data_IF_296919472204
#
_entry.id   IF_296919472204
#
_cell.length_a   1.000
_cell.length_b   1.000
_cell.length_c   1.000
_cell.angle_alpha   90.00
_cell.angle_beta   90.00
_cell.angle_gamma   90.00
#
_symmetry.space_group_name_H-M   'P 1'
#
loop_
_entity.id
_entity.type
_entity.pdbx_description
1 polymer ?
#
# COMPACT_ATOMS: atom_id res chain seq x y z
N UNK A 1 16.63 77.02 3.58
CA UNK A 1 16.14 76.16 2.54
C UNK A 1 15.90 74.79 2.72
N UNK A 2 16.33 74.21 4.17
CA UNK A 2 16.42 73.14 4.18
C UNK A 2 15.38 71.87 4.78
N UNK A 3 13.95 72.19 4.87
CA UNK A 3 12.91 71.46 5.66
C UNK A 3 12.09 70.65 3.98
N UNK A 4 12.55 70.93 2.90
CA UNK A 4 11.55 70.24 2.14
C UNK A 4 12.38 69.08 1.72
N UNK A 5 13.86 69.07 1.64
CA UNK A 5 14.45 67.80 1.48
C UNK A 5 14.38 66.47 1.96
N UNK A 6 14.39 66.90 3.36
CA UNK A 6 13.96 65.63 4.79
C UNK A 6 12.70 65.14 4.42
N UNK A 7 11.44 65.91 3.92
CA UNK A 7 10.16 65.40 3.52
C UNK A 7 10.13 64.56 2.58
N UNK A 8 11.19 64.69 1.92
CA UNK A 8 10.88 64.13 0.44
C UNK A 8 11.66 62.61 0.93
N UNK A 9 12.90 62.80 1.63
CA UNK A 9 13.71 61.58 2.08
C UNK A 9 12.89 60.32 2.67
N UNK A 10 12.04 60.96 3.90
CA UNK A 10 10.92 60.78 4.66
C UNK A 10 10.38 59.70 4.11
N UNK A 11 9.52 60.31 3.48
CA UNK A 11 8.40 60.16 2.33
C UNK A 11 8.95 58.44 1.36
N UNK A 12 10.33 58.70 0.96
CA UNK A 12 10.42 57.59 -0.04
C UNK A 12 11.19 56.19 0.83
N UNK A 13 11.31 56.55 2.17
CA UNK A 13 11.84 55.50 2.80
C UNK A 13 10.65 54.81 3.76
N UNK A 14 9.47 55.71 3.93
CA UNK A 14 8.12 54.53 4.37
C UNK A 14 7.87 54.31 2.97
N UNK A 15 7.70 54.48 2.25
CA UNK A 15 7.43 54.11 0.94
C UNK A 15 7.93 52.88 0.77
N UNK A 16 9.25 52.71 0.18
CA UNK A 16 9.85 51.27 0.28
C UNK A 16 9.79 50.33 1.56
N UNK A 17 9.58 51.12 2.80
CA UNK A 17 9.43 49.87 3.84
C UNK A 17 8.10 48.98 4.16
N UNK A 18 6.75 50.17 3.28
CA UNK A 18 5.70 49.71 3.24
C UNK A 18 5.84 48.37 2.19
N UNK A 19 6.80 48.65 1.20
CA UNK A 19 6.49 47.76 -0.27
C UNK A 19 7.42 46.50 0.46
N UNK A 20 8.63 46.66 1.00
CA UNK A 20 9.11 45.89 1.66
C UNK A 20 8.49 45.02 2.69
N UNK A 21 7.83 45.41 3.51
CA UNK A 21 6.70 44.64 4.23
C UNK A 21 5.71 43.88 3.71
N UNK A 22 4.96 44.55 2.52
CA UNK A 22 3.94 43.88 1.91
C UNK A 22 4.42 42.56 0.89
N UNK A 23 5.80 42.62 0.50
CA UNK A 23 6.74 41.65 -0.12
C UNK A 23 6.85 39.95 0.73
N UNK A 24 7.39 41.08 2.34
CA UNK A 24 7.56 39.52 3.28
C UNK A 24 6.42 39.01 3.63
N UNK A 25 5.26 39.61 3.72
CA UNK A 25 4.07 39.25 4.16
C UNK A 25 3.34 38.15 3.14
N UNK A 26 3.44 38.51 1.69
CA UNK A 26 2.95 37.38 0.40
C UNK A 26 4.12 36.65 0.29
N UNK A 27 5.27 36.94 0.70
CA UNK A 27 6.76 35.58 0.62
C UNK A 27 6.37 34.78 2.03
N UNK A 28 5.87 34.88 3.22
CA UNK A 28 5.33 33.83 3.76
C UNK A 28 4.42 33.63 4.00
N UNK A 29 3.38 33.96 3.43
CA UNK A 29 1.61 33.19 3.42
C UNK A 29 1.83 32.73 2.23
N UNK A 30 2.26 33.16 0.86
CA UNK A 30 2.29 32.67 -0.16
C UNK A 30 3.11 31.35 -0.95
N UNK A 31 4.04 31.22 -0.24
CA UNK A 31 4.16 30.11 -0.48
C UNK A 31 4.43 28.60 0.33
N UNK A 32 3.87 28.68 1.36
CA UNK A 32 4.08 27.60 2.62
C UNK A 32 2.43 27.20 2.03
N UNK A 33 1.37 27.69 1.11
CA UNK A 33 0.63 27.48 0.92
C UNK A 33 0.43 26.42 -0.92
N UNK A 34 1.27 26.88 -1.66
CA UNK A 34 1.69 26.46 -2.54
C UNK A 34 2.47 25.27 -2.29
N UNK A 35 3.40 25.07 -1.29
CA UNK A 35 3.96 24.08 -1.24
C UNK A 35 3.55 22.61 -0.92
N UNK A 36 2.26 23.01 0.40
CA UNK A 36 1.70 22.30 1.03
C UNK A 36 0.84 21.43 -0.18
N UNK A 37 -0.23 22.31 -1.26
CA UNK A 37 -0.75 22.13 -2.49
C UNK A 37 -0.07 21.05 -3.44
N UNK A 38 1.60 21.36 -3.87
CA UNK A 38 2.50 20.64 -4.41
C UNK A 38 2.85 19.15 -4.00
N UNK A 39 3.06 18.83 -2.39
CA UNK A 39 3.29 17.59 -1.85
C UNK A 39 2.07 16.81 -1.80
N UNK A 40 0.79 17.24 -2.00
CA UNK A 40 -0.16 16.83 -1.73
C UNK A 40 -0.61 16.14 -3.48
N UNK A 41 -0.32 17.00 -4.49
CA UNK A 41 -0.21 16.75 -5.88
C UNK A 41 0.53 16.02 -5.88
N UNK A 42 1.76 15.41 -5.34
CA UNK A 42 2.89 14.30 -5.34
C UNK A 42 2.51 12.96 -5.21
N UNK A 43 1.68 13.37 -3.72
CA UNK A 43 1.19 11.97 -3.04
C UNK A 43 0.29 11.77 -4.42
N UNK A 44 -0.71 12.73 -4.51
CA UNK A 44 -1.69 11.72 -5.49
C UNK A 44 -1.02 11.21 -6.71
N UNK A 45 -0.12 11.71 -7.54
CA UNK A 45 0.32 10.89 -8.26
C UNK A 45 1.50 9.87 -8.13
N UNK A 46 1.53 10.17 -7.28
CA UNK A 46 2.37 8.40 -6.38
C UNK A 46 1.32 7.42 -6.72
N UNK A 47 -0.12 8.02 -6.02
CA UNK A 47 -0.46 6.77 -5.62
C UNK A 47 -1.52 6.19 -6.78
N UNK A 48 -1.62 6.77 -7.68
CA UNK A 48 -1.72 6.51 -9.51
C UNK A 48 -0.70 5.52 -10.05
N UNK A 49 0.87 5.87 -9.79
CA UNK A 49 1.77 5.20 -9.92
C UNK A 49 1.90 4.11 -9.50
N UNK A 50 1.48 4.12 -8.23
CA UNK A 50 1.36 2.42 -7.29
C UNK A 50 0.28 1.71 -8.21
N UNK A 51 -1.33 2.47 -8.35
CA UNK A 51 -1.89 1.85 -8.93
C UNK A 51 -1.51 0.95 -10.39
N UNK A 52 -0.64 1.89 -11.01
CA UNK A 52 -0.52 0.84 -12.52
C UNK A 52 0.43 -0.46 -12.03
N UNK A 53 1.81 0.42 -10.92
CA UNK A 53 2.00 -0.87 -10.33
C UNK A 53 1.57 -2.12 -9.96
N UNK A 54 0.28 -1.51 -9.40
CA UNK A 54 -0.48 -2.84 -8.74
C UNK A 54 -1.01 -3.90 -9.93
N UNK A 55 -1.46 -3.37 -11.11
CA UNK A 55 -2.17 -3.18 -12.43
C UNK A 55 -1.07 -4.39 -13.06
N UNK A 56 0.26 -3.53 -12.96
CA UNK A 56 1.54 -4.69 -13.83
C UNK A 56 1.83 -5.75 -13.01
N UNK A 57 1.73 -5.77 -11.67
CA UNK A 57 1.92 -7.18 -10.91
C UNK A 57 0.99 -7.90 -11.48
N UNK A 58 0.06 -7.60 -11.21
CA UNK A 58 -1.42 -8.20 -11.88
C UNK A 58 -0.91 -9.18 -13.41
N UNK A 59 -0.49 -8.11 -14.40
CA UNK A 59 -0.17 -9.03 -15.17
C UNK A 59 0.79 -9.78 -15.36
N UNK A 60 1.87 -9.93 -14.26
CA UNK A 60 3.03 -11.26 -14.55
C UNK A 60 2.36 -11.70 -13.76
N UNK A 61 1.58 -12.28 -12.45
CA UNK A 61 0.96 -12.83 -12.27
C UNK A 61 -0.21 -13.82 -12.51
N UNK A 62 -0.84 -12.76 -13.45
CA UNK A 62 -2.16 -13.81 -13.71
C UNK A 62 -2.03 -13.81 -15.40
N UNK A 63 -1.74 -12.51 -16.56
CA UNK A 63 -1.60 -12.20 -17.48
C UNK A 63 -0.55 -13.43 -18.13
N UNK A 64 0.40 -13.88 -17.48
CA UNK A 64 1.79 -14.84 -17.93
C UNK A 64 2.93 -14.15 -18.68
N UNK A 65 2.83 -12.83 -17.86
CA UNK A 65 4.38 -11.60 -18.39
C UNK A 65 5.13 -11.86 -17.45
N UNK A 66 6.41 -12.09 -18.21
CA UNK A 66 7.60 -12.46 -17.41
C UNK A 66 8.42 -11.31 -16.80
N UNK A 67 7.94 -10.26 -17.42
CA UNK A 67 7.74 -8.75 -16.39
C UNK A 67 6.97 -7.66 -17.24
N UNK A 68 7.03 -7.30 -15.89
CA UNK A 68 6.69 -5.74 -16.45
C UNK A 68 7.40 -4.45 -15.52
N UNK A 69 7.41 -2.85 -16.40
CA UNK A 69 8.29 -2.30 -15.49
C UNK A 69 7.34 -0.82 -15.47
N UNK A 70 7.37 0.08 -14.69
CA UNK A 70 6.76 1.12 -14.16
C UNK A 70 7.49 2.33 -13.80
N UNK A 71 7.43 3.33 -14.23
CA UNK A 71 8.70 4.80 -13.91
C UNK A 71 7.81 5.29 -13.29
N UNK A 72 8.51 5.83 -12.31
CA UNK A 72 8.44 6.73 -11.05
C UNK A 72 8.97 7.84 -10.67
N UNK A 73 8.37 9.01 -10.49
CA UNK A 73 9.51 9.97 -10.06
C UNK A 73 9.10 10.09 -8.73
N UNK A 74 10.55 10.23 -8.17
CA UNK A 74 10.38 10.43 -6.69
C UNK A 74 10.40 12.27 -6.26
N UNK A 75 10.77 12.90 -7.15
CA UNK A 75 10.41 14.63 -6.60
C UNK A 75 10.78 14.79 -4.98
N UNK A 76 11.85 14.05 -4.28
CA UNK A 76 12.40 14.27 -3.45
C UNK A 76 12.26 13.36 -2.09
N UNK A 77 11.02 12.46 -2.68
CA UNK A 77 10.79 11.44 -1.62
C UNK A 77 12.02 9.91 -2.13
N UNK A 78 11.88 9.22 -1.05
CA UNK A 78 12.35 8.00 -1.03
C UNK A 78 11.53 6.43 -1.83
N UNK A 79 12.43 5.80 -2.46
CA UNK A 79 11.47 4.10 -2.26
C UNK A 79 12.59 2.95 -2.13
N UNK A 80 11.69 2.07 -1.52
CA UNK A 80 12.96 1.42 -0.94
C UNK A 80 11.84 -0.01 -0.67
N UNK A 81 12.07 -0.79 0.27
CA UNK A 81 11.55 -2.17 0.99
C UNK A 81 11.26 -1.63 2.42
N UNK A 82 9.89 -1.56 2.76
CA UNK A 82 9.78 -1.69 4.35
C UNK A 82 9.49 -3.00 4.95
N UNK A 83 9.42 -2.86 6.32
CA UNK A 83 9.07 -3.94 6.96
C UNK A 83 8.57 -5.46 6.70
N UNK A 84 8.36 -6.51 6.63
CA UNK A 84 7.87 -7.82 6.43
C UNK A 84 6.32 -7.85 6.93
N UNK A 85 5.78 -8.32 6.00
CA UNK A 85 4.14 -8.66 6.22
C UNK A 85 3.70 -10.02 5.97
N UNK A 86 3.07 -10.50 6.59
CA UNK A 86 3.47 -12.33 6.88
C UNK A 86 1.78 -12.63 6.74
N UNK A 87 1.21 -12.99 5.96
CA UNK A 87 0.21 -13.47 5.79
C UNK A 87 0.01 -15.06 5.79
N UNK A 88 -0.92 -15.46 7.14
CA UNK A 88 -1.49 -16.81 6.31
C UNK A 88 -2.93 -17.39 6.50
N UNK A 89 -2.86 -18.45 5.99
CA UNK A 89 -4.35 -19.18 5.53
C UNK A 89 -4.33 -20.22 6.10
N UNK A 90 -5.18 -20.46 7.42
CA UNK A 90 -5.74 -21.54 7.99
C UNK A 90 -7.10 -22.11 7.53
N UNK A 91 -7.42 -23.25 6.90
CA UNK A 91 -8.60 -23.92 6.27
C UNK A 91 -8.90 -25.29 6.78
N UNK A 92 -9.97 -25.61 7.40
CA UNK A 92 -10.28 -26.90 8.01
C UNK A 92 -11.85 -27.00 7.60
N UNK A 93 -11.63 -28.34 7.14
CA UNK A 93 -13.05 -28.97 6.97
C UNK A 93 -13.81 -28.78 8.23
N UNK A 94 -15.17 -28.62 8.35
CA UNK A 94 -16.19 -28.70 9.82
C UNK A 94 -16.91 -30.59 9.88
N UNK A 95 -16.54 -31.17 8.75
CA UNK A 95 -17.00 -32.70 9.27
C UNK A 95 -16.35 -33.59 8.78
N UNK A 96 -14.59 -33.81 8.38
CA UNK A 96 -13.59 -34.19 8.47
C UNK A 96 -12.30 -33.84 8.77
N UNK A 97 -11.34 -34.69 8.98
CA UNK A 97 -10.19 -34.04 9.57
C UNK A 97 -9.07 -33.22 8.36
N UNK A 98 -9.66 -32.76 7.48
CA UNK A 98 -8.89 -32.38 6.26
C UNK A 98 -8.90 -31.13 6.68
N UNK A 99 -7.48 -30.45 6.53
CA UNK A 99 -6.86 -29.21 6.98
C UNK A 99 -5.92 -28.82 5.95
N UNK A 100 -5.54 -27.48 5.80
CA UNK A 100 -4.79 -26.40 5.06
C UNK A 100 -4.21 -25.56 5.87
N UNK A 101 -2.62 -24.78 5.85
CA UNK A 101 -2.43 -24.22 6.40
C UNK A 101 -0.99 -23.46 5.43
N UNK A 102 -1.39 -22.28 4.87
CA UNK A 102 -0.47 -21.52 4.11
C UNK A 102 0.09 -20.61 4.78
N UNK A 103 1.36 -20.12 4.91
CA UNK A 103 1.81 -19.02 5.23
C UNK A 103 2.45 -18.35 4.56
N UNK A 104 2.96 -16.93 4.32
CA UNK A 104 3.50 -16.14 3.32
C UNK A 104 4.12 -14.76 4.05
N UNK A 105 5.74 -14.91 3.65
CA UNK A 105 5.85 -13.65 3.98
C UNK A 105 6.36 -12.86 2.80
N UNK A 106 5.90 -11.52 2.81
CA UNK A 106 6.52 -10.49 1.97
C UNK A 106 7.25 -9.60 2.13
N UNK A 107 7.95 -8.46 1.47
CA UNK A 107 8.42 -7.26 1.49
C UNK A 107 7.65 -6.04 0.52
N UNK A 108 7.05 -5.16 1.85
CA UNK A 108 6.34 -4.10 0.89
C UNK A 108 7.50 -3.11 0.17
N UNK A 109 6.64 -2.43 -1.10
CA UNK A 109 7.56 -1.73 -1.74
C UNK A 109 7.11 -0.56 -0.99
N UNK A 110 7.84 0.61 -0.88
CA UNK A 110 7.20 2.13 0.28
C UNK A 110 7.88 3.28 -0.21
N UNK A 111 7.00 4.19 -1.32
CA UNK A 111 7.80 5.71 -1.44
C UNK A 111 7.11 6.01 -0.35
N UNK A 112 8.31 6.91 0.21
CA UNK A 112 8.15 7.52 1.62
C UNK A 112 8.92 9.01 1.27
N UNK A 113 7.77 10.11 1.39
CA UNK A 113 7.44 11.74 1.81
C UNK A 113 6.81 12.32 2.27
N UNK A 114 7.41 13.31 2.73
CA UNK A 114 6.80 14.28 4.02
C UNK A 114 5.34 14.60 4.36
N UNK A 115 4.64 14.17 2.94
CA UNK A 115 3.23 14.21 3.01
C UNK A 115 2.56 13.22 2.99
N UNK A 116 3.34 11.78 3.16
CA UNK A 116 3.13 10.43 3.44
C UNK A 116 3.75 9.40 2.63
N UNK A 117 2.97 8.41 2.61
CA UNK A 117 3.72 7.22 2.11
C UNK A 117 2.66 6.68 1.14
N UNK A 118 3.50 6.39 0.55
CA UNK A 118 2.33 4.97 -0.37
C UNK A 118 3.57 4.17 -0.95
N UNK A 119 2.07 2.51 -0.43
CA UNK A 119 2.82 1.43 -0.35
C UNK A 119 2.15 0.09 -1.20
N UNK A 120 2.98 -0.75 -1.80
CA UNK A 120 2.55 -2.01 -2.52
C UNK A 120 2.67 -3.56 -1.45
N UNK A 121 1.96 -3.93 -1.50
CA UNK A 121 2.18 -5.07 -0.25
C UNK A 121 0.66 -6.11 -0.34
N UNK A 122 1.46 -7.26 -0.53
CA UNK A 122 0.76 -9.08 -0.78
C UNK A 122 -0.52 -8.62 -1.82
N UNK A 123 -0.54 -7.96 -3.29
CA UNK A 123 -1.37 -7.30 -4.03
C UNK A 123 -2.07 -6.52 -3.57
N UNK A 124 -2.04 -5.43 -2.26
CA UNK A 124 -2.88 -4.15 -1.89
C UNK A 124 -1.68 -2.98 -2.45
N UNK A 125 -2.77 -1.57 -2.47
CA UNK A 125 -1.55 -0.80 -2.38
C UNK A 125 -2.40 0.32 -1.09
N UNK A 126 -1.31 1.16 -0.33
CA UNK A 126 -2.09 1.76 0.34
C UNK A 126 -1.62 3.30 0.68
N UNK A 127 -2.29 4.13 1.03
CA UNK A 127 -2.19 5.44 1.49
C UNK A 127 -1.91 5.78 2.76
N UNK A 128 -0.67 5.80 3.67
CA UNK A 128 -0.49 5.90 4.73
C UNK A 128 -0.32 7.41 5.11
N UNK A 129 -1.05 8.06 5.65
CA UNK A 129 -0.60 9.76 6.44
C UNK A 129 -1.20 9.76 8.12
N UNK A 130 -0.13 10.13 9.06
CA UNK A 130 -0.48 10.59 9.66
C UNK A 130 -0.06 8.87 10.84
N UNK A 131 0.29 7.41 10.06
CA UNK A 131 0.10 6.20 10.74
C UNK A 131 -1.06 6.01 10.74
N UNK A 132 -2.10 6.23 10.04
CA UNK A 132 -3.11 6.04 9.20
C UNK A 132 -3.08 5.39 8.15
N UNK A 133 -3.66 3.88 7.48
CA UNK A 133 -3.85 3.35 6.54
C UNK A 133 -4.97 3.32 5.93
N UNK A 134 -5.47 3.16 4.27
CA UNK A 134 -6.28 3.52 3.87
C UNK A 134 -6.01 2.58 2.43
N UNK A 135 -6.69 1.12 2.45
CA UNK A 135 -6.18 0.84 1.50
C UNK A 135 -6.80 1.36 -0.30
N UNK A 136 -6.34 1.32 -1.21
CA UNK A 136 -6.23 2.33 -2.57
C UNK A 136 -6.64 1.35 -3.76
N UNK A 137 -6.05 0.30 -3.81
CA UNK A 137 -6.17 -1.02 -4.58
C UNK A 137 -6.31 -1.99 -3.59
N UNK A 138 -7.50 -2.99 -4.05
CA UNK A 138 -7.52 -4.24 -2.99
C UNK A 138 -6.90 -5.16 -3.94
N UNK A 139 -6.50 -6.50 -2.84
CA UNK A 139 -6.17 -7.40 -3.25
C UNK A 139 -7.12 -8.82 -4.41
N UNK A 140 -6.87 -9.32 -4.83
CA UNK A 140 -7.53 -9.89 -5.62
C UNK A 140 -8.26 -11.22 -5.32
N UNK A 141 -8.65 -11.41 -4.15
CA UNK A 141 -9.14 -12.05 -3.07
C UNK A 141 -10.40 -12.54 -3.18
N UNK A 142 -10.94 -13.45 -3.77
CA UNK A 142 -12.82 -13.67 -3.88
C UNK A 142 -12.81 -14.62 -3.10
N UNK A 143 -14.35 -14.36 -2.50
CA UNK A 143 -15.02 -15.08 -1.49
C UNK A 143 -16.26 -15.30 -1.71
N UNK A 144 -16.49 -16.59 -1.96
CA UNK A 144 -17.55 -17.04 -2.76
C UNK A 144 -18.47 -18.35 -1.66
N UNK A 145 -19.46 -18.73 -1.14
CA UNK A 145 -20.02 -20.15 -0.97
C UNK A 145 -19.39 -20.99 -0.98
N UNK A 146 -19.24 -21.11 -2.94
CA UNK A 146 -19.14 -22.43 -3.56
C UNK A 146 -17.06 -22.72 -3.81
N UNK A 147 -16.69 -21.59 -3.85
CA UNK A 147 -15.11 -21.56 -4.53
C UNK A 147 -14.70 -20.11 -3.84
N UNK A 148 -14.09 -20.51 -2.84
CA UNK A 148 -13.27 -19.28 -2.92
C UNK A 148 -11.99 -19.25 -3.18
N UNK A 149 -11.01 -17.89 -3.61
CA UNK A 149 -9.53 -17.76 -3.90
C UNK A 149 -8.78 -16.73 -3.23
N UNK A 150 -7.61 -17.19 -2.32
CA UNK A 150 -6.55 -16.36 -1.79
C UNK A 150 -5.49 -16.26 -2.38
N UNK A 151 -5.22 -15.57 -3.23
CA UNK A 151 -3.90 -15.20 -4.09
C UNK A 151 -2.80 -14.73 -3.02
N UNK A 152 -2.04 -14.66 -2.57
CA UNK A 152 -0.70 -14.67 -2.09
C UNK A 152 0.34 -14.35 -2.99
N UNK A 153 0.51 -12.53 -3.07
CA UNK A 153 1.56 -12.07 -3.86
C UNK A 153 2.65 -12.03 -2.99
N UNK A 154 3.58 -12.85 -2.78
CA UNK A 154 4.63 -12.52 -2.45
C UNK A 154 5.75 -11.88 -3.07
N UNK A 155 6.07 -10.49 -2.65
CA UNK A 155 7.40 -9.80 -2.92
C UNK A 155 8.51 -9.04 -2.45
N UNK A 156 9.98 -9.64 -2.94
CA UNK A 156 11.09 -9.27 -2.66
C UNK A 156 11.87 -8.71 -3.29
N UNK A 157 13.14 -7.81 -2.62
CA UNK A 157 13.94 -7.24 -3.66
C UNK A 157 15.25 -8.27 -4.47
N UNK A 158 15.37 -7.85 -5.88
CA UNK A 158 15.86 -8.84 -6.85
C UNK A 158 17.57 -8.43 -6.53
N UNK A 159 17.83 -7.44 -5.43
CA UNK A 159 19.07 -7.07 -4.91
C UNK A 159 19.28 -6.48 -3.49
N UNK A 160 20.07 -6.44 -2.35
CA UNK A 160 20.20 -6.10 -1.12
C UNK A 160 20.18 -4.68 -1.55
N UNK A 161 20.04 -4.09 -2.72
CA UNK A 161 19.88 -2.34 -3.13
C UNK A 161 19.02 -2.12 -2.52
N UNK A 162 19.66 -1.15 -1.34
CA UNK A 162 18.53 0.02 -0.14
C UNK A 162 17.51 0.52 -1.53
N UNK A 163 16.89 1.24 -0.44
CA UNK A 163 15.86 2.53 -1.67
C UNK A 163 16.79 3.60 -2.10
N UNK A 164 16.44 3.81 -3.09
CA UNK A 164 16.87 4.67 -4.13
C UNK A 164 15.64 5.90 -4.01
N UNK A 165 16.82 7.24 -3.25
CA UNK A 165 16.25 8.59 -3.20
C UNK A 165 16.36 9.56 -4.44
N UNK A 166 15.76 11.06 -4.49
CA UNK A 166 16.57 11.93 -4.61
C UNK A 166 15.04 12.40 -5.76
N UNK A 167 15.31 14.02 -6.91
CA UNK A 167 14.20 14.33 -7.30
C UNK A 167 14.18 13.63 -8.82
N UNK A 168 14.88 12.17 -9.25
CA UNK A 168 14.73 11.81 -10.51
C UNK A 168 13.39 11.06 -10.54
N UNK A 169 13.45 10.14 -11.55
CA UNK A 169 12.63 9.28 -12.03
C UNK A 169 13.33 8.01 -12.17
N UNK A 170 12.57 7.04 -11.29
CA UNK A 170 13.13 5.86 -10.96
C UNK A 170 12.40 4.64 -12.00
N UNK A 171 13.04 3.63 -12.24
CA UNK A 171 12.40 2.72 -13.23
C UNK A 171 12.02 1.27 -12.52
N UNK A 172 11.30 0.95 -11.48
CA UNK A 172 10.52 0.20 -11.65
C UNK A 172 9.95 -1.17 -12.41
N UNK A 173 10.74 -2.57 -11.79
CA UNK A 173 10.44 -3.66 -12.91
C UNK A 173 10.31 -4.96 -11.87
N UNK A 174 9.09 -5.31 -11.96
CA UNK A 174 8.50 -6.43 -11.86
C UNK A 174 8.87 -7.81 -12.42
N UNK A 175 9.45 -8.56 -11.77
CA UNK A 175 9.75 -10.32 -12.99
C UNK A 175 9.29 -10.92 -11.79
N UNK A 176 8.64 -11.89 -12.60
CA UNK A 176 8.02 -13.05 -12.43
C UNK A 176 8.87 -13.74 -12.05
N UNK A 177 8.89 -14.69 -10.84
CA UNK A 177 9.98 -15.83 -10.32
C UNK A 177 9.28 -17.31 -10.43
N UNK A 178 7.90 -17.37 -10.19
CA UNK A 178 6.79 -18.34 -10.02
C UNK A 178 5.34 -17.67 -9.75
N UNK A 179 4.44 -18.52 -10.71
CA UNK A 179 3.49 -18.78 -10.45
C UNK A 179 2.35 -20.32 -9.86
N UNK A 180 1.98 -20.19 -8.61
CA UNK A 180 1.26 -21.54 -8.70
C UNK A 180 0.29 -22.07 -7.96
N UNK A 181 -0.26 -23.33 -7.32
CA UNK A 181 -1.29 -23.04 -6.08
C UNK A 181 -0.12 -23.70 -5.25
N UNK A 182 -0.34 -23.38 -3.89
CA UNK A 182 0.42 -23.30 -2.66
C UNK A 182 -0.94 -24.72 -1.91
N UNK A 183 -2.21 -24.47 -1.99
CA UNK A 183 -2.84 -25.11 -1.09
C UNK A 183 -3.81 -25.31 -1.97
N UNK A 184 -5.15 -26.61 -2.05
CA UNK A 184 -6.19 -26.71 -1.80
C UNK A 184 -6.94 -27.78 -1.08
N UNK A 185 -8.09 -27.03 -0.88
CA UNK A 185 -9.46 -28.20 -0.18
C UNK A 185 -10.62 -27.78 -0.45
N UNK A 186 -10.87 -29.00 -0.47
CA UNK A 186 -12.20 -29.16 -1.68
C UNK A 186 -13.27 -30.23 -0.11
N UNK A 187 -15.02 -29.61 -0.25
CA UNK A 187 -15.40 -30.50 0.74
C UNK A 187 -16.07 -31.65 -0.46
N UNK A 188 -15.78 -31.23 -1.82
CA UNK A 188 -16.73 -32.51 -2.49
C UNK A 188 -18.17 -32.15 -2.94
N UNK A 189 -18.82 -32.89 -3.16
CA UNK A 189 -20.22 -32.74 -4.02
C UNK A 189 -21.54 -32.56 -2.89
N UNK A 190 -20.76 -33.06 -1.77
CA UNK A 190 -22.19 -33.08 -0.49
C UNK A 190 -22.25 -31.47 0.52
N UNK A 191 -23.54 -31.14 -0.36
CA UNK A 191 -23.77 -29.86 0.60
C UNK A 191 -24.00 -29.25 1.83
N UNK A 192 -23.25 -30.49 2.33
CA UNK A 192 -23.09 -30.33 4.57
C UNK A 192 -21.76 -29.79 5.03
N UNK A 193 -20.61 -30.18 3.75
CA UNK A 193 -19.79 -30.08 4.60
C UNK A 193 -18.66 -28.74 4.01
N UNK A 194 -19.15 -27.70 5.22
CA UNK A 194 -18.00 -26.72 4.65
C UNK A 194 -16.82 -26.21 5.22
N UNK A 195 -15.95 -25.24 4.31
CA UNK A 195 -14.21 -24.89 4.77
C UNK A 195 -14.44 -23.61 5.55
N UNK A 196 -13.79 -24.32 6.81
CA UNK A 196 -13.89 -22.42 7.94
C UNK A 196 -12.72 -22.09 6.96
N UNK A 197 -12.45 -20.84 6.90
CA UNK A 197 -10.95 -20.43 6.37
C UNK A 197 -11.18 -19.28 7.82
N UNK A 198 -9.89 -19.02 7.82
CA UNK A 198 -9.58 -17.93 8.84
C UNK A 198 -7.93 -17.08 7.90
N UNK A 199 -8.30 -15.77 7.80
CA UNK A 199 -7.13 -15.39 7.17
C UNK A 199 -6.37 -14.69 8.09
N UNK A 200 -5.61 -14.54 8.56
CA UNK A 200 -4.77 -13.87 9.40
C UNK A 200 -3.80 -12.79 8.76
N UNK A 201 -2.94 -11.62 9.17
CA UNK A 201 -2.17 -10.54 8.58
C UNK A 201 -1.77 -9.81 9.67
N UNK A 202 -0.47 -10.18 9.50
CA UNK A 202 0.52 -9.51 10.27
C UNK A 202 1.32 -8.02 9.53
N UNK A 203 0.73 -7.11 9.86
CA UNK A 203 0.86 -5.50 9.16
C UNK A 203 1.06 -4.84 10.49
N UNK A 204 1.74 -3.37 10.36
CA UNK A 204 1.69 -2.39 10.88
C UNK A 204 0.63 -1.67 10.09
N UNK A 205 -0.37 -2.25 9.21
CA UNK A 205 -1.22 -1.84 8.49
C UNK A 205 -2.64 -2.63 8.73
N UNK A 206 -2.42 -3.29 9.59
CA UNK A 206 -3.26 -4.30 10.38
C UNK A 206 -5.17 -3.73 10.15
N UNK A 207 -5.14 -2.79 10.69
CA UNK A 207 -6.25 -2.07 10.56
C UNK A 207 -7.23 -1.84 9.33
N UNK A 208 -6.29 -1.44 8.19
CA UNK A 208 -6.38 -1.64 7.01
C UNK A 208 -6.97 -2.36 5.82
N UNK A 209 -6.74 -3.52 6.49
CA UNK A 209 -6.63 -5.03 5.88
C UNK A 209 -8.10 -5.46 7.07
N UNK A 210 -8.08 -5.13 7.96
CA UNK A 210 -9.83 -5.66 8.59
C UNK A 210 -11.08 -4.61 8.05
N UNK A 211 -10.49 -3.51 8.00
CA UNK A 211 -11.62 -2.73 6.90
C UNK A 211 -11.76 -3.65 6.19
N UNK A 212 -11.03 -4.07 4.92
CA UNK A 212 -11.02 -4.65 3.79
C UNK A 212 -11.46 -5.42 3.76
N UNK A 213 -11.36 -6.70 4.79
CA UNK A 213 -11.89 -8.17 5.07
C UNK A 213 -13.25 -7.60 5.78
N UNK A 214 -14.03 -6.72 6.44
CA UNK A 214 -15.35 -6.38 6.63
C UNK A 214 -16.18 -6.04 5.58
N UNK A 215 -15.35 -5.49 4.56
CA UNK A 215 -16.24 -4.71 3.08
C UNK A 215 -16.48 -6.26 2.22
N UNK A 216 -15.34 -7.07 2.45
CA UNK A 216 -16.33 -8.67 1.88
C UNK A 216 -17.08 -9.15 2.23
N UNK A 217 -17.71 -9.19 3.66
CA UNK A 217 -18.11 -9.40 4.31
C UNK A 217 -17.69 -10.71 5.22
N UNK A 218 -16.59 -10.95 5.75
CA UNK A 218 -15.84 -11.82 6.51
C UNK A 218 -16.00 -11.44 7.52
N UNK A 219 -16.29 -12.31 8.88
CA UNK A 219 -16.79 -12.36 9.91
C UNK A 219 -15.18 -11.86 10.96
N UNK A 220 -15.24 -11.73 12.52
CA UNK A 220 -14.07 -11.85 12.87
C UNK A 220 -14.13 -13.43 13.42
N UNK A 221 -13.23 -14.34 13.83
CA UNK A 221 -13.05 -15.91 14.32
C UNK A 221 -14.36 -16.17 15.16
N UNK A 222 -14.85 -17.07 14.53
CA UNK A 222 -15.97 -17.63 15.82
C UNK A 222 -15.23 -18.08 17.67
N UNK A 223 -13.90 -18.86 17.30
CA UNK A 223 -13.54 -19.04 18.48
C UNK A 223 -12.48 -17.96 18.94
N UNK A 224 -12.48 -16.91 18.43
CA UNK A 224 -11.87 -15.74 19.03
C UNK A 224 -11.81 -14.49 18.55
N UNK A 225 -13.03 -14.33 18.56
CA UNK A 225 -13.35 -12.60 18.18
C UNK A 225 -12.13 -11.58 18.37
N UNK A 226 -11.72 -11.26 19.56
CA UNK A 226 -10.80 -10.53 19.71
C UNK A 226 -9.52 -9.90 18.71
N UNK A 227 -9.42 -11.55 17.67
CA UNK A 227 -8.46 -11.54 17.12
C UNK A 227 -8.64 -10.58 15.29
N UNK A 228 -9.73 -10.16 15.56
CA UNK A 228 -9.95 -9.09 14.81
C UNK A 228 -9.85 -7.74 14.62
N UNK A 229 -9.03 -7.33 16.41
CA UNK A 229 -8.32 -6.29 17.04
C UNK A 229 -7.33 -5.66 16.43
N UNK A 230 -6.99 -5.10 15.15
CA UNK A 230 -5.24 -4.77 14.91
C UNK A 230 -4.20 -3.69 16.04
N UNK A 231 -4.57 -4.16 17.20
CA UNK A 231 -4.07 -3.03 18.07
C UNK A 231 -2.64 -3.71 18.09
N UNK A 232 -2.35 -4.83 17.98
CA UNK A 232 -1.41 -5.95 18.39
C UNK A 232 -0.62 -5.74 16.59
N UNK A 233 -1.05 -4.91 15.68
CA UNK A 233 -0.10 -5.10 14.65
C UNK A 233 -0.95 -6.57 13.67
N UNK A 234 -1.71 -7.15 14.10
CA UNK A 234 -2.42 -8.26 13.46
C UNK A 234 -3.71 -8.37 13.33
N UNK A 235 -4.25 -8.70 12.86
CA UNK A 235 -5.50 -8.86 12.23
C UNK A 235 -6.15 -10.12 11.33
N UNK A 236 -7.01 -11.12 12.33
CA UNK A 236 -7.87 -12.37 11.41
C UNK A 236 -9.30 -12.36 11.39
N UNK A 237 -9.71 -12.69 10.19
CA UNK A 237 -10.92 -12.64 9.85
C UNK A 237 -11.21 -13.90 9.24
N UNK A 238 -12.69 -14.68 9.33
CA UNK A 238 -12.93 -15.62 9.13
C UNK A 238 -14.09 -15.40 7.73
N UNK A 239 -14.09 -16.61 6.87
CA UNK A 239 -15.33 -16.77 6.19
C UNK A 239 -15.22 -18.91 5.75
N UNK A 240 -16.60 -18.86 4.96
CA UNK A 240 -16.80 -20.14 4.92
C UNK A 240 -17.05 -20.13 3.34
N UNK A 241 -17.08 -21.62 2.96
CA UNK A 241 -16.66 -21.88 1.11
C UNK A 241 -16.92 -23.16 1.39
N UNK A 242 -17.37 -24.02 0.48
CA UNK A 242 -17.03 -25.68 -0.37
C UNK A 242 -16.03 -25.57 -0.70
N UNK A 243 -15.49 -24.85 -1.44
CA UNK A 243 -13.86 -25.09 -1.71
C UNK A 243 -13.03 -23.90 -1.42
N UNK A 244 -11.70 -24.12 -1.22
CA UNK A 244 -10.47 -23.15 -1.20
C UNK A 244 -9.48 -22.77 -2.07
N UNK A 245 -8.86 -22.29 -2.90
CA UNK A 245 -7.92 -22.28 -3.74
C UNK A 245 -6.68 -21.56 -3.37
N UNK A 246 -6.01 -21.86 -2.90
CA UNK A 246 -4.42 -20.75 -2.51
C UNK A 246 -3.63 -20.52 -3.37
N UNK A 247 -3.93 -19.54 -3.68
CA UNK A 247 -2.63 -19.20 -5.13
C UNK A 247 -1.38 -18.27 -4.47
N UNK A 248 -0.47 -18.74 -4.89
CA UNK A 248 1.11 -18.22 -4.72
C UNK A 248 1.84 -17.78 -5.79
N UNK A 249 2.38 -16.35 -5.70
CA UNK A 249 2.92 -15.55 -6.62
C UNK A 249 4.28 -14.76 -6.11
N UNK A 250 5.68 -15.23 -6.82
CA UNK A 250 6.51 -14.79 -6.10
C UNK A 250 6.64 -13.70 -7.36
N UNK A 251 7.03 -12.28 -7.22
CA UNK A 251 7.48 -11.57 -7.71
C UNK A 251 8.70 -10.64 -7.41
N UNK A 252 9.77 -10.79 -7.87
CA UNK A 252 10.97 -9.79 -7.04
C UNK A 252 11.19 -8.59 -8.54
N UNK A 253 11.15 -7.08 -7.09
CA UNK A 253 11.07 -6.24 -7.88
C UNK A 253 12.44 -5.63 -8.11
N UNK A 254 12.98 -4.65 -9.10
CA UNK A 254 14.19 -4.08 -8.97
C UNK A 254 14.13 -2.74 -9.47
N UNK A 255 15.10 -1.90 -8.61
CA UNK A 255 14.92 -0.39 -8.48
C UNK A 255 16.57 0.49 -9.75
N UNK A 256 15.90 1.05 -10.39
CA UNK A 256 16.99 1.66 -10.75
C UNK A 256 16.40 3.22 -11.03
N UNK A 257 17.94 3.82 -11.23
CA UNK A 257 17.79 5.46 -11.17
C UNK A 257 18.68 5.88 -11.90
#
# INVERSE_FOLDING_TARGET
MDRRGVSETIGFVFVFALVTASIGVVYTTGIGGLEDAREDEQLTNTVRAFDVLADNVADVTHEGAPSRATELKLSGATLGFGDPVRVEVQANDTDSDANLTVGRTARPLVYDAPSGEVVYSMGATFRVDGGNAAMRTEPGLVVDDRRSVVPLVVTYPKSDSGGVGGSSTVLLVAYRQSVGVAGQLDTGSDAADEVRVNVTVESSRAAAWGRYFESMGMTPPDSNPAAADAADGEVTYQFYTDGLLVSDSVVEFSISG
#
